data_IF_760188990818
#
_entry.id   IF_760188990818
#
_cell.length_a   1.000
_cell.length_b   1.000
_cell.length_c   1.000
_cell.angle_alpha   90.00
_cell.angle_beta   90.00
_cell.angle_gamma   90.00
#
_symmetry.space_group_name_H-M   'P 1'
#
loop_
_entity.id
_entity.type
_entity.pdbx_description
1 polymer ?
#
# COMPACT_ATOMS: atom_id res chain seq x y z
N UNK A 1 9.41 37.96 -12.64
CA UNK A 1 10.00 38.42 -11.67
C UNK A 1 10.26 37.23 -10.43
N UNK A 2 11.76 36.55 -10.59
CA UNK A 2 12.06 35.17 -9.52
C UNK A 2 12.81 36.00 -8.55
N UNK A 3 12.02 35.74 -7.19
CA UNK A 3 12.34 36.59 -6.12
C UNK A 3 13.86 35.42 -5.76
N UNK A 4 14.66 36.57 -5.47
CA UNK A 4 16.30 35.97 -4.39
C UNK A 4 16.77 35.02 -3.90
N UNK A 5 15.29 34.17 -3.41
CA UNK A 5 15.27 33.46 -2.28
C UNK A 5 16.06 32.16 -2.49
N UNK A 6 15.84 31.45 -3.83
CA UNK A 6 16.31 30.04 -4.75
C UNK A 6 17.39 29.76 -4.36
N UNK A 7 18.47 30.91 -4.61
CA UNK A 7 19.74 30.97 -4.35
C UNK A 7 20.67 30.73 -3.09
N UNK A 8 20.08 31.09 -2.29
CA UNK A 8 20.96 31.01 -0.98
C UNK A 8 20.90 29.60 0.00
N UNK A 9 19.87 29.05 -0.06
CA UNK A 9 19.59 27.58 0.35
C UNK A 9 20.94 26.97 0.24
N UNK A 10 21.37 26.67 -1.03
CA UNK A 10 22.47 25.56 -1.52
C UNK A 10 24.33 26.14 -1.12
N UNK A 11 24.09 27.43 -1.14
CA UNK A 11 25.43 27.62 -0.35
C UNK A 11 25.74 27.93 0.87
N UNK A 12 25.24 27.86 1.79
CA UNK A 12 25.34 28.68 3.53
C UNK A 12 26.14 26.95 4.21
N UNK A 13 26.74 25.95 3.78
CA UNK A 13 26.66 25.12 4.23
C UNK A 13 28.05 24.83 5.23
N UNK A 14 29.07 26.36 4.61
CA UNK A 14 30.26 26.49 5.28
C UNK A 14 30.75 27.28 5.96
N UNK A 15 30.11 27.69 6.68
CA UNK A 15 29.79 28.89 7.93
C UNK A 15 29.41 28.46 9.22
N UNK A 16 30.23 27.93 9.94
CA UNK A 16 29.87 27.14 11.24
C UNK A 16 29.80 28.69 12.27
N UNK A 17 28.56 29.33 12.57
CA UNK A 17 29.11 29.40 14.56
C UNK A 17 27.38 29.87 15.09
N UNK A 18 26.82 30.09 14.44
CA UNK A 18 25.85 30.70 15.04
C UNK A 18 23.69 30.67 14.36
N UNK A 19 23.61 29.59 14.00
CA UNK A 19 22.69 29.19 13.69
C UNK A 19 22.43 27.86 13.56
N UNK A 20 21.30 26.96 14.58
CA UNK A 20 21.24 25.71 14.49
C UNK A 20 20.33 25.82 12.59
N UNK A 21 20.96 25.05 12.01
CA UNK A 21 20.98 24.80 10.80
C UNK A 21 20.35 23.89 10.26
N UNK A 22 18.96 24.05 10.59
CA UNK A 22 17.74 22.96 10.55
C UNK A 22 17.80 22.90 9.49
N UNK A 23 18.36 21.38 8.77
CA UNK A 23 18.24 20.97 7.17
C UNK A 23 16.61 20.87 6.94
N UNK A 24 15.97 21.58 6.71
CA UNK A 24 14.26 21.31 6.22
C UNK A 24 14.46 19.97 4.79
N UNK A 25 13.63 18.98 4.85
CA UNK A 25 13.39 17.91 3.66
C UNK A 25 13.21 18.36 2.54
N UNK A 26 13.91 18.42 1.59
CA UNK A 26 12.99 18.49 0.21
C UNK A 26 11.80 18.29 -0.19
N UNK A 27 11.00 18.88 -1.28
CA UNK A 27 10.07 18.66 -1.90
C UNK A 27 10.43 17.45 -3.01
N UNK A 28 11.44 17.13 -2.98
CA UNK A 28 11.99 16.03 -4.69
C UNK A 28 11.46 14.78 -3.68
N UNK A 29 10.96 13.86 -4.80
CA UNK A 29 10.80 12.43 -4.38
C UNK A 29 10.08 12.26 -3.62
N UNK A 30 9.24 13.03 -3.06
CA UNK A 30 8.13 12.52 -2.52
C UNK A 30 6.87 12.12 -3.15
N UNK A 31 6.52 12.61 -4.17
CA UNK A 31 5.35 11.90 -4.81
C UNK A 31 5.37 10.55 -4.62
N UNK A 32 3.90 10.27 -5.28
CA UNK A 32 3.39 8.61 -5.28
C UNK A 32 2.79 8.97 -6.17
N UNK A 33 2.93 7.50 -7.02
CA UNK A 33 2.09 7.10 -8.72
C UNK A 33 0.79 6.84 -8.14
N UNK A 34 -0.34 7.55 -8.74
CA UNK A 34 -1.50 7.21 -8.38
C UNK A 34 -2.15 7.58 -7.50
N UNK A 35 -1.92 8.01 -6.33
CA UNK A 35 -2.55 8.85 -5.19
C UNK A 35 -1.60 10.06 -4.78
N UNK A 36 -1.87 10.78 -3.66
CA UNK A 36 -1.20 11.71 -2.85
C UNK A 36 -0.65 11.59 -1.39
N UNK A 37 -0.52 13.09 -1.13
CA UNK A 37 0.36 12.68 0.01
C UNK A 37 0.01 14.21 1.21
N UNK A 38 0.36 13.98 2.33
CA UNK A 38 0.49 14.81 3.10
C UNK A 38 0.90 15.46 4.26
N UNK A 39 1.74 16.29 4.95
CA UNK A 39 3.13 16.65 5.61
C UNK A 39 2.53 16.89 6.83
N UNK A 40 2.56 16.44 8.72
CA UNK A 40 2.09 16.96 9.42
C UNK A 40 2.81 18.42 9.71
N UNK A 41 4.23 18.34 9.83
CA UNK A 41 4.87 19.88 9.57
C UNK A 41 5.57 20.13 8.99
N UNK A 42 5.19 20.20 7.52
CA UNK A 42 5.56 20.51 6.18
C UNK A 42 6.89 19.98 6.24
N UNK A 43 8.39 20.79 5.99
CA UNK A 43 9.34 20.49 5.85
C UNK A 43 10.10 20.06 7.04
N UNK A 44 9.69 20.22 7.99
CA UNK A 44 10.96 20.48 9.04
C UNK A 44 11.46 19.11 9.58
N UNK A 45 12.31 19.32 10.79
CA UNK A 45 12.93 17.84 10.59
C UNK A 45 11.75 17.41 11.58
N UNK A 46 11.57 15.90 11.40
CA UNK A 46 10.69 15.26 12.22
C UNK A 46 9.28 15.06 11.83
N UNK A 47 8.56 16.30 10.32
CA UNK A 47 7.74 16.16 9.87
C UNK A 47 7.50 14.41 9.43
N UNK A 48 5.97 13.99 8.93
CA UNK A 48 5.81 13.00 8.31
C UNK A 48 5.40 13.13 6.96
N UNK A 49 6.12 12.76 6.34
CA UNK A 49 5.04 12.48 4.77
C UNK A 49 4.28 11.26 5.07
N UNK A 50 2.82 11.61 4.66
CA UNK A 50 1.63 10.74 4.63
C UNK A 50 1.11 10.47 3.67
N UNK A 51 1.08 8.85 2.92
CA UNK A 51 0.61 8.77 1.79
C UNK A 51 -0.52 8.41 1.64
N UNK A 52 -1.57 8.81 0.37
CA UNK A 52 -3.33 8.30 0.33
C UNK A 52 -2.80 7.61 -0.85
N UNK A 53 -4.09 6.48 -1.02
CA UNK A 53 -3.95 6.05 -2.39
C UNK A 53 -5.82 6.01 -2.27
N UNK A 54 -5.77 5.79 -3.58
CA UNK A 54 -7.58 5.80 -3.74
C UNK A 54 -8.56 4.81 -3.19
N UNK A 55 -9.68 4.20 -2.77
CA UNK A 55 -9.88 2.99 -2.32
C UNK A 55 -9.90 1.75 -3.40
N UNK A 56 -9.56 0.42 -2.35
CA UNK A 56 -9.18 -0.98 -3.00
C UNK A 56 -7.66 -0.49 -3.56
N UNK A 57 -7.04 0.29 -2.81
CA UNK A 57 -5.34 0.42 -2.95
C UNK A 57 -4.64 0.67 -1.71
N UNK A 58 -3.11 0.63 -1.94
CA UNK A 58 -2.33 0.75 -0.38
C UNK A 58 -1.32 1.39 -0.87
N UNK A 59 -0.54 2.43 -0.17
CA UNK A 59 0.80 2.93 -0.55
C UNK A 59 2.03 2.02 -0.56
N UNK A 60 2.76 1.83 -1.42
CA UNK A 60 4.03 0.79 -1.13
C UNK A 60 5.05 1.32 -1.79
N UNK A 61 6.46 1.54 -1.58
CA UNK A 61 6.97 0.02 -0.47
C UNK A 61 6.35 0.90 1.14
N UNK A 62 6.05 2.26 1.60
CA UNK A 62 6.01 2.45 2.65
C UNK A 62 4.88 3.39 2.96
N UNK A 63 3.86 3.39 4.10
CA UNK A 63 2.65 4.24 4.30
C UNK A 63 3.67 5.70 4.46
N UNK A 64 4.46 5.75 4.94
CA UNK A 64 4.98 6.97 5.36
C UNK A 64 6.79 7.17 5.55
N UNK A 65 6.95 8.77 5.49
CA UNK A 65 8.59 8.60 5.39
C UNK A 65 8.74 10.01 6.58
N UNK A 66 10.24 9.80 7.40
CA UNK A 66 10.19 10.64 8.16
C UNK A 66 11.06 11.69 7.62
N UNK A 67 11.11 12.92 7.97
CA UNK A 67 11.97 14.23 7.94
C UNK A 67 13.02 13.58 8.87
N UNK A 68 14.70 13.46 8.37
CA UNK A 68 15.37 12.95 9.11
C UNK A 68 16.39 14.09 9.80
N UNK A 69 17.17 14.18 11.01
CA UNK A 69 17.78 15.22 10.89
C UNK A 69 18.66 15.78 10.08
N UNK A 70 19.14 15.68 8.96
CA UNK A 70 19.89 15.44 8.04
C UNK A 70 19.53 16.02 6.74
N UNK A 71 18.13 16.39 6.93
CA UNK A 71 17.39 16.91 6.16
C UNK A 71 16.87 16.10 4.30
N UNK A 72 16.96 14.73 5.02
CA UNK A 72 16.56 13.72 3.95
C UNK A 72 15.54 12.93 4.51
N UNK A 73 14.39 12.59 3.93
CA UNK A 73 13.31 11.68 3.79
C UNK A 73 13.82 10.29 4.21
N UNK A 74 13.29 9.64 5.06
CA UNK A 74 13.74 8.09 5.16
C UNK A 74 13.56 7.33 4.17
N UNK A 75 14.98 6.63 3.65
CA UNK A 75 14.97 6.40 2.38
C UNK A 75 13.91 4.69 2.32
N UNK A 76 13.46 4.91 0.68
CA UNK A 76 12.92 3.79 0.23
C UNK A 76 14.01 2.49 0.38
N UNK A 77 13.17 1.24 -0.03
CA UNK A 77 13.99 0.25 -0.04
C UNK A 77 14.69 -0.20 -1.72
N UNK A 78 15.95 -0.09 -1.08
CA UNK A 78 16.85 -0.02 -2.85
C UNK A 78 16.56 -1.17 -3.60
N UNK A 79 15.64 -2.05 -3.50
CA UNK A 79 15.07 -3.05 -3.93
C UNK A 79 13.45 -2.41 -4.95
N UNK A 80 13.30 -1.34 -4.71
CA UNK A 80 12.09 -0.80 -4.88
C UNK A 80 11.75 0.74 -4.77
N UNK A 81 12.60 1.56 -5.69
CA UNK A 81 13.07 2.85 -4.93
C UNK A 81 11.75 3.80 -5.99
N UNK A 82 10.85 3.35 -6.41
CA UNK A 82 9.42 4.22 -6.49
C UNK A 82 8.20 3.78 -5.74
N UNK A 83 7.80 5.15 -5.09
CA UNK A 83 6.74 4.61 -4.55
C UNK A 83 5.32 4.72 -5.28
N UNK A 84 4.19 4.22 -5.28
CA UNK A 84 3.15 3.88 -6.22
C UNK A 84 2.16 3.53 -4.91
N UNK A 85 0.83 3.89 -5.26
CA UNK A 85 -0.23 2.97 -5.26
C UNK A 85 -0.49 1.33 -5.88
N UNK A 86 -0.64 0.27 -4.70
CA UNK A 86 -0.77 -0.81 -5.36
C UNK A 86 -2.49 -1.04 -5.23
N UNK A 87 -2.91 -2.56 -5.71
CA UNK A 87 -3.99 -2.81 -6.04
C UNK A 87 -4.30 -3.65 -4.71
N UNK A 88 -4.86 -3.38 -4.06
CA UNK A 88 -5.16 -4.86 -3.14
C UNK A 88 -5.86 -5.55 -3.74
N UNK A 89 -4.82 -6.81 -3.31
CA UNK A 89 -5.72 -8.16 -4.12
C UNK A 89 -5.93 -9.14 -2.76
N UNK A 90 -6.74 -10.30 -3.03
CA UNK A 90 -7.30 -11.41 -2.06
C UNK A 90 -6.10 -12.18 -2.18
N UNK A 91 -5.93 -13.11 -1.72
CA UNK A 91 -5.21 -14.20 -1.97
C UNK A 91 -6.12 -15.26 -3.04
N UNK A 92 -5.99 -15.72 -4.02
CA UNK A 92 -6.26 -16.82 -4.26
C UNK A 92 -6.91 -17.61 -3.53
N UNK A 93 -8.35 -17.82 -3.54
CA UNK A 93 -8.60 -18.97 -2.74
C UNK A 93 -8.51 -20.39 -3.61
N UNK A 94 -7.68 -20.99 -2.48
CA UNK A 94 -7.55 -22.08 -2.50
C UNK A 94 -7.82 -23.37 -3.11
N UNK A 95 -7.59 -23.88 -4.40
CA UNK A 95 -8.31 -24.60 -5.26
C UNK A 95 -9.26 -25.58 -4.61
N UNK A 96 -10.40 -25.60 -4.47
CA UNK A 96 -10.90 -25.80 -3.74
C UNK A 96 -11.35 -27.86 -4.05
N UNK A 97 -10.24 -28.17 -3.41
CA UNK A 97 -10.39 -29.78 -3.31
C UNK A 97 -11.91 -30.32 -3.63
N UNK A 98 -12.20 -31.24 -4.34
CA UNK A 98 -13.34 -31.87 -4.46
C UNK A 98 -14.39 -30.71 -5.18
N UNK A 99 -14.42 -29.81 -6.02
CA UNK A 99 -14.81 -28.55 -6.35
C UNK A 99 -14.95 -27.54 -7.21
N UNK A 100 -15.42 -26.56 -7.75
CA UNK A 100 -14.98 -25.89 -8.63
C UNK A 100 -15.31 -24.29 -8.00
N UNK A 101 -14.58 -23.18 -8.50
CA UNK A 101 -14.63 -22.02 -8.24
C UNK A 101 -14.70 -21.16 -9.46
N UNK A 102 -15.59 -20.45 -9.71
CA UNK A 102 -16.11 -19.47 -10.49
C UNK A 102 -16.49 -18.05 -9.94
N UNK A 103 -15.99 -16.82 -10.58
CA UNK A 103 -14.85 -17.24 -12.17
C UNK A 103 -13.41 -17.38 -11.24
N UNK A 104 -12.57 -18.44 -12.18
CA UNK A 104 -11.47 -18.06 -11.84
C UNK A 104 -9.99 -17.97 -12.42
N UNK A 105 -9.68 -16.92 -11.55
CA UNK A 105 -8.84 -15.96 -12.03
C UNK A 105 -7.22 -16.21 -11.08
N UNK A 106 -6.30 -15.05 -11.42
CA UNK A 106 -4.53 -15.58 -11.10
C UNK A 106 -4.94 -14.37 -9.69
N UNK A 107 -5.76 -13.31 -10.01
CA UNK A 107 -6.01 -12.19 -9.01
C UNK A 107 -7.16 -11.99 -8.53
N UNK A 108 -7.11 -11.75 -7.49
CA UNK A 108 -8.83 -11.16 -7.35
C UNK A 108 -8.61 -9.77 -6.60
N UNK A 109 -9.20 -8.90 -7.14
CA UNK A 109 -9.03 -7.55 -5.87
C UNK A 109 -10.63 -6.90 -5.36
N UNK A 110 -10.31 -6.44 -5.10
CA UNK A 110 -11.78 -5.56 -4.09
C UNK A 110 -12.88 -5.39 -4.78
N UNK A 111 -14.13 -6.20 -4.16
CA UNK A 111 -15.44 -5.79 -4.93
C UNK A 111 -15.35 -7.34 -5.89
N UNK A 112 -14.54 -8.13 -5.98
CA UNK A 112 -14.68 -9.13 -6.90
C UNK A 112 -15.39 -10.37 -5.78
N UNK A 113 -16.22 -10.68 -7.17
CA UNK A 113 -17.02 -12.27 -6.30
C UNK A 113 -16.69 -13.25 -6.93
N UNK A 114 -16.59 -14.52 -5.78
CA UNK A 114 -16.27 -15.61 -6.51
C UNK A 114 -17.22 -17.20 -5.49
N UNK A 115 -17.82 -17.73 -6.47
CA UNK A 115 -18.81 -18.44 -6.01
C UNK A 115 -18.25 -20.24 -6.51
N UNK A 116 -18.51 -21.24 -4.92
CA UNK A 116 -17.82 -21.85 -4.83
C UNK A 116 -19.09 -23.65 -5.62
N UNK A 117 -18.66 -24.95 -5.99
CA UNK A 117 -19.70 -25.60 -6.18
C UNK A 117 -18.79 -27.15 -5.63
N UNK A 118 -19.49 -28.12 -5.09
CA UNK A 118 -18.62 -29.45 -5.02
C UNK A 118 -19.26 -30.12 -5.87
N UNK A 119 -18.26 -31.12 -6.06
CA UNK A 119 -18.06 -32.13 -7.41
C UNK A 119 -19.15 -33.00 -6.80
N UNK A 120 -20.27 -33.70 -7.58
CA UNK A 120 -21.57 -34.90 -7.20
C UNK A 120 -20.73 -35.61 -6.30
N UNK A 121 -21.47 -35.82 -5.38
CA UNK A 121 -20.93 -36.84 -3.50
C UNK A 121 -20.46 -35.89 -2.78
N UNK A 122 -20.25 -35.03 -2.63
CA UNK A 122 -19.39 -33.85 -2.03
C UNK A 122 -20.62 -32.88 -1.53
N UNK A 123 -20.93 -32.61 -0.05
CA UNK A 123 -21.37 -31.48 0.16
C UNK A 123 -20.78 -30.41 0.97
N UNK A 124 -20.81 -29.30 0.55
CA UNK A 124 -20.53 -27.83 1.29
C UNK A 124 -20.65 -28.17 2.85
N UNK A 125 -19.56 -27.23 3.13
CA UNK A 125 -19.63 -26.35 4.59
C UNK A 125 -18.65 -25.22 4.08
N UNK A 126 -18.80 -24.42 4.90
CA UNK A 126 -18.43 -22.71 4.42
C UNK A 126 -19.17 -21.86 3.52
N UNK A 127 -19.20 -21.09 3.69
CA UNK A 127 -20.19 -19.96 1.99
C UNK A 127 -19.57 -20.51 0.76
N UNK A 128 -20.67 -20.59 0.04
CA UNK A 128 -20.67 -20.98 -1.20
C UNK A 128 -20.72 -19.91 -1.96
N UNK A 129 -20.28 -18.35 -1.67
CA UNK A 129 -20.13 -17.51 -2.14
C UNK A 129 -19.54 -16.68 -1.41
N UNK A 130 -18.43 -15.43 -2.07
CA UNK A 130 -17.34 -14.74 -1.02
C UNK A 130 -16.71 -14.20 -2.05
N UNK A 131 -16.83 -12.43 -1.02
CA UNK A 131 -16.52 -11.03 -1.76
C UNK A 131 -15.11 -10.86 -1.24
N UNK A 132 -14.40 -10.40 -2.39
CA UNK A 132 -12.96 -9.55 -1.64
C UNK A 132 -13.24 -8.22 -1.01
N UNK A 133 -12.74 -7.79 0.54
CA UNK A 133 -13.09 -6.88 0.94
C UNK A 133 -11.90 -5.95 0.84
N UNK A 134 -12.20 -4.48 1.20
CA UNK A 134 -10.74 -3.70 1.26
C UNK A 134 -9.49 -4.45 2.28
N UNK A 135 -9.79 -5.25 3.31
CA UNK A 135 -8.62 -4.98 3.56
C UNK A 135 -7.86 -6.63 2.97
N UNK A 136 -7.95 -7.03 2.12
CA UNK A 136 -7.47 -8.24 1.70
C UNK A 136 -8.15 -9.56 2.16
N UNK A 137 -8.82 -9.56 2.59
CA UNK A 137 -9.42 -11.17 3.15
C UNK A 137 -10.76 -11.27 2.31
N UNK A 138 -11.00 -12.31 2.14
CA UNK A 138 -12.18 -12.69 1.72
C UNK A 138 -13.36 -12.52 2.87
N UNK A 139 -14.67 -12.55 2.50
CA UNK A 139 -15.69 -11.98 3.65
C UNK A 139 -15.75 -13.94 3.50
N UNK A 140 -16.85 -13.87 4.87
CA UNK A 140 -17.42 -15.71 5.76
C UNK A 140 -16.19 -16.40 5.33
N UNK A 141 -16.83 -17.62 5.76
CA UNK A 141 -15.87 -18.86 5.97
C UNK A 141 -15.49 -19.94 4.78
N UNK A 142 -14.15 -20.10 5.11
CA UNK A 142 -13.45 -20.53 3.31
C UNK A 142 -14.10 -21.93 3.77
N UNK A 143 -15.14 -22.11 2.13
CA UNK A 143 -15.31 -23.67 1.27
C UNK A 143 -14.60 -24.61 1.86
N UNK A 144 -15.49 -26.14 2.14
CA UNK A 144 -14.84 -26.88 2.14
C UNK A 144 -15.85 -28.39 1.50
N UNK A 145 -15.43 -28.89 0.26
CA UNK A 145 -16.07 -30.25 -0.18
C UNK A 145 -16.31 -31.30 0.70
N UNK A 146 -16.72 -32.01 1.57
CA UNK A 146 -16.28 -33.18 2.32
C UNK A 146 -17.71 -34.21 1.70
N UNK A 147 -17.10 -35.81 1.94
CA UNK A 147 -18.61 -36.75 1.70
C UNK A 147 -19.06 -36.81 3.01
N UNK A 148 -20.62 -36.56 3.56
CA UNK A 148 -21.16 -36.70 4.35
C UNK A 148 -20.56 -38.36 5.17
N UNK A 149 -19.98 -38.51 5.81
CA UNK A 149 -19.83 -40.07 6.04
C UNK A 149 -20.85 -40.10 7.35
N UNK A 150 -22.18 -41.13 6.80
CA UNK A 150 -23.08 -41.43 6.99
C UNK A 150 -22.50 -42.97 8.09
#
# INVERSE_FOLDING_TARGET
MRTSADRFAALLCLLCLVVEVQCDCTQTSIDIIGGSYTLTKNLEKGSLLVYHCPEGQYPYPTLTRLCQANGSWGPLPKKRPAQMCKRVTCPDPFVLENGNVSPAQENYFVGDETTYECYSGYTMRGSSSRICLPNGKWNGSTPICSRDSG
#
